data_IF_348726894110
#
_entry.id   IF_348726894110
#
_cell.length_a   1.000
_cell.length_b   1.000
_cell.length_c   1.000
_cell.angle_alpha   90.00
_cell.angle_beta   90.00
_cell.angle_gamma   90.00
#
_symmetry.space_group_name_H-M   'P 1'
#
loop_
_entity.id
_entity.type
_entity.pdbx_description
1 polymer ?
#
# COMPACT_ATOMS: atom_id res chain seq x y z
N UNK A 1 -21.76 11.24 19.95
CA UNK A 1 -20.38 11.65 19.19
C UNK A 1 -20.06 12.92 19.65
N UNK A 2 -19.11 12.47 20.90
CA UNK A 2 -18.13 13.36 21.55
C UNK A 2 -17.43 14.65 20.37
N UNK A 3 -17.42 15.87 20.61
CA UNK A 3 -17.04 16.50 19.39
C UNK A 3 -16.02 16.89 20.32
N UNK A 4 -14.78 15.98 19.83
CA UNK A 4 -13.34 16.86 19.82
C UNK A 4 -12.60 18.16 19.77
N UNK A 5 -12.89 18.98 20.25
CA UNK A 5 -12.32 20.83 20.00
C UNK A 5 -11.20 20.39 18.81
N UNK A 6 -11.38 21.20 17.63
CA UNK A 6 -9.72 21.18 16.93
C UNK A 6 -8.90 21.37 17.69
N UNK A 7 -8.46 21.75 18.83
CA UNK A 7 -7.62 21.39 19.52
C UNK A 7 -7.15 20.62 20.17
N UNK A 8 -8.37 19.65 20.82
CA UNK A 8 -8.18 18.33 21.06
C UNK A 8 -8.15 17.26 20.14
N UNK A 9 -8.04 17.62 18.92
CA UNK A 9 -7.60 16.58 17.81
C UNK A 9 -5.75 16.88 17.47
N UNK A 10 -5.80 18.54 17.60
CA UNK A 10 -4.34 18.52 17.41
C UNK A 10 -3.33 18.07 18.39
N UNK A 11 -3.48 18.15 19.47
CA UNK A 11 -2.80 17.29 20.65
C UNK A 11 -3.01 15.96 20.37
N UNK A 12 -3.87 15.31 20.68
CA UNK A 12 -3.66 13.93 20.62
C UNK A 12 -3.07 13.66 19.00
N UNK A 13 -3.32 14.20 17.84
CA UNK A 13 -2.46 13.59 16.58
C UNK A 13 -0.86 14.13 17.30
N UNK A 14 -0.55 14.67 17.60
CA UNK A 14 1.29 14.98 18.14
C UNK A 14 1.21 14.58 18.86
N UNK A 15 0.47 13.78 20.31
CA UNK A 15 1.04 12.86 20.99
C UNK A 15 0.91 11.57 20.38
N UNK A 16 0.44 11.09 19.31
CA UNK A 16 0.38 10.46 18.48
C UNK A 16 1.44 9.76 17.55
N UNK A 17 2.21 11.18 17.23
CA UNK A 17 3.48 11.09 16.05
C UNK A 17 4.60 11.46 17.28
N UNK A 18 4.55 11.50 18.46
CA UNK A 18 5.32 11.60 19.27
C UNK A 18 5.90 10.00 20.05
N UNK A 19 4.31 9.45 19.99
CA UNK A 19 4.76 7.86 20.19
C UNK A 19 5.07 6.83 19.62
N UNK A 20 4.79 7.28 17.83
CA UNK A 20 5.36 7.19 16.32
C UNK A 20 7.17 7.11 16.50
N UNK A 21 7.45 8.53 16.95
CA UNK A 21 8.72 8.79 16.81
C UNK A 21 9.78 8.09 17.86
N UNK A 22 9.12 7.60 19.00
CA UNK A 22 9.43 6.83 19.92
C UNK A 22 9.86 5.10 19.04
N UNK A 23 9.37 5.16 17.77
CA UNK A 23 9.23 3.36 17.50
C UNK A 23 8.21 3.17 17.90
N UNK A 24 6.76 3.70 18.41
CA UNK A 24 5.98 2.69 18.13
C UNK A 24 5.02 2.82 17.25
N UNK A 25 4.12 1.29 16.79
CA UNK A 25 3.57 1.42 15.78
C UNK A 25 2.07 2.34 16.07
N UNK A 26 1.36 2.80 14.90
CA UNK A 26 0.59 3.87 15.06
C UNK A 26 -0.76 2.76 15.33
N UNK A 27 -0.92 1.61 15.79
CA UNK A 27 -2.03 0.97 16.30
C UNK A 27 -1.78 1.01 17.61
N UNK A 28 -0.74 0.35 17.82
CA UNK A 28 -0.13 0.83 20.13
C UNK A 28 -0.23 2.27 20.19
N UNK A 29 -0.03 3.55 19.59
CA UNK A 29 -0.63 5.22 19.74
C UNK A 29 -1.69 4.91 20.13
N UNK A 30 -2.40 4.82 18.83
CA UNK A 30 -3.66 4.85 19.02
C UNK A 30 -4.37 4.01 20.15
N UNK A 31 -4.05 2.84 20.34
CA UNK A 31 -3.98 1.99 21.63
C UNK A 31 -4.26 3.26 23.48
N UNK A 32 -3.09 3.41 23.02
CA UNK A 32 -2.17 4.49 24.60
C UNK A 32 -3.78 5.14 24.70
N UNK A 33 -3.94 6.07 23.57
CA UNK A 33 -4.46 7.60 23.09
C UNK A 33 -6.05 7.19 23.28
N UNK A 34 -6.78 5.83 23.22
CA UNK A 34 -7.96 5.54 23.45
C UNK A 34 -8.69 6.12 22.03
N UNK A 35 -8.06 5.93 21.17
CA UNK A 35 -8.21 6.62 19.52
C UNK A 35 -8.48 5.74 18.39
N UNK A 36 -9.44 5.27 17.65
CA UNK A 36 -9.20 4.12 16.92
C UNK A 36 -8.31 4.63 15.63
N UNK A 37 -7.65 4.15 14.59
CA UNK A 37 -6.66 3.88 13.76
C UNK A 37 -7.58 4.72 12.82
N UNK A 38 -8.59 4.46 12.56
CA UNK A 38 -9.30 5.54 11.63
C UNK A 38 -10.08 6.29 11.69
N UNK A 39 -10.10 7.00 13.14
CA UNK A 39 -10.28 8.24 13.54
C UNK A 39 -8.36 8.87 13.23
N UNK A 40 -7.75 8.59 13.71
CA UNK A 40 -6.35 9.52 13.55
C UNK A 40 -6.13 9.70 12.27
N UNK A 41 -6.34 8.05 11.16
CA UNK A 41 -6.19 8.33 9.96
C UNK A 41 -6.88 10.08 9.29
N UNK A 42 -8.56 10.02 9.69
CA UNK A 42 -8.90 11.31 9.38
C UNK A 42 -8.60 12.30 9.57
N UNK A 43 -7.88 12.65 11.31
CA UNK A 43 -7.39 13.60 11.02
C UNK A 43 -6.33 14.25 10.53
N UNK A 44 -5.75 13.22 10.76
CA UNK A 44 -4.20 13.03 9.87
C UNK A 44 -4.22 13.77 8.76
N UNK A 45 -4.96 13.47 7.92
CA UNK A 45 -5.88 13.96 6.14
C UNK A 45 -6.40 15.02 6.64
N UNK A 46 -6.98 15.66 7.84
CA UNK A 46 -7.38 17.14 8.01
C UNK A 46 -6.48 18.11 8.59
N UNK A 47 -5.16 17.75 9.18
CA UNK A 47 -4.58 18.09 9.25
C UNK A 47 -3.96 18.34 8.34
N UNK A 48 -3.06 18.04 7.33
CA UNK A 48 -2.39 17.56 6.27
C UNK A 48 -3.37 18.89 5.39
N UNK A 49 -4.50 18.89 5.40
CA UNK A 49 -5.26 19.84 4.43
C UNK A 49 -5.32 20.93 4.86
N UNK A 50 -4.96 21.34 6.37
CA UNK A 50 -4.90 22.06 6.78
C UNK A 50 -3.34 22.97 6.99
N UNK A 51 -2.12 22.31 6.06
CA UNK A 51 -1.27 22.63 6.00
C UNK A 51 0.05 22.00 7.12
N UNK A 52 -0.39 21.42 7.81
CA UNK A 52 0.62 20.91 8.57
C UNK A 52 0.86 19.51 8.11
N UNK A 53 1.94 19.09 7.49
CA UNK A 53 2.93 17.94 7.09
C UNK A 53 2.78 16.92 8.50
N UNK A 54 2.22 15.65 8.67
CA UNK A 54 2.14 14.80 9.82
C UNK A 54 3.14 13.78 9.67
N UNK A 55 4.05 13.47 10.42
CA UNK A 55 5.43 12.63 10.65
C UNK A 55 5.09 11.30 9.76
N UNK A 56 5.95 11.39 8.75
CA UNK A 56 5.71 9.47 7.89
C UNK A 56 4.38 9.87 7.22
N UNK A 57 3.99 10.73 6.65
CA UNK A 57 3.51 11.12 5.50
C UNK A 57 4.42 11.06 4.06
N UNK A 58 3.30 10.79 3.18
CA UNK A 58 4.26 10.61 1.40
C UNK A 58 4.74 11.99 1.12
N UNK A 59 4.48 13.00 1.96
CA UNK A 59 4.22 14.41 1.84
C UNK A 59 5.50 14.82 2.30
N UNK A 60 5.92 14.19 3.65
CA UNK A 60 7.38 14.41 4.16
C UNK A 60 8.29 13.14 3.59
N UNK A 61 8.29 12.40 2.65
CA UNK A 61 8.84 11.58 2.20
C UNK A 61 9.31 12.67 0.77
N UNK A 62 8.08 12.79 0.33
CA UNK A 62 8.57 13.80 -1.06
C UNK A 62 9.19 15.04 -0.46
N UNK A 63 9.12 15.91 0.64
CA UNK A 63 9.86 16.80 1.09
C UNK A 63 11.18 16.62 1.16
N UNK A 64 11.79 15.38 1.89
CA UNK A 64 13.00 15.02 1.75
C UNK A 64 13.60 14.59 0.25
N UNK A 65 12.84 14.26 -0.66
CA UNK A 65 13.09 14.36 -2.23
C UNK A 65 13.18 15.62 -3.14
N UNK A 66 12.65 16.83 -2.16
CA UNK A 66 12.67 18.13 -2.30
C UNK A 66 14.22 18.65 -2.60
N UNK A 67 15.52 18.07 -1.71
CA UNK A 67 16.46 18.71 -1.90
C UNK A 67 17.33 18.38 -3.05
N UNK A 68 16.71 18.19 -4.78
CA UNK A 68 17.14 18.63 -5.65
C UNK A 68 16.33 19.55 -6.75
N UNK A 69 16.53 20.48 -6.46
CA UNK A 69 15.11 21.45 -7.31
C UNK A 69 13.66 21.41 -6.65
N UNK A 70 13.73 22.48 -5.51
CA UNK A 70 12.11 22.95 -5.25
C UNK A 70 11.22 22.80 -6.12
N UNK A 71 10.96 22.45 -7.35
CA UNK A 71 10.06 22.71 -8.24
C UNK A 71 8.71 21.89 -7.78
N UNK A 72 7.63 22.17 -7.08
CA UNK A 72 6.25 21.17 -7.00
C UNK A 72 6.09 20.90 -8.32
N UNK A 73 6.04 19.35 -8.43
CA UNK A 73 5.41 18.50 -9.53
C UNK A 73 4.33 19.15 -9.75
N UNK A 74 4.38 20.21 -11.50
CA UNK A 74 3.88 20.57 -12.22
C UNK A 74 1.97 19.75 -12.21
N UNK A 75 1.06 20.13 -12.00
CA UNK A 75 -0.16 19.21 -11.90
C UNK A 75 -0.31 18.56 -12.77
N UNK A 76 0.28 18.63 -14.21
CA UNK A 76 0.50 18.09 -15.38
C UNK A 76 1.25 16.38 -15.20
N UNK A 77 2.95 16.70 -14.41
CA UNK A 77 3.68 15.38 -14.00
C UNK A 77 3.06 14.61 -12.82
N UNK A 78 1.75 15.13 -12.29
CA UNK A 78 1.13 13.94 -11.59
C UNK A 78 -0.12 13.24 -11.97
N UNK A 79 -0.58 14.14 -13.35
CA UNK A 79 -1.79 13.39 -14.15
C UNK A 79 -0.70 12.18 -15.05
N UNK A 80 0.30 12.81 -15.24
CA UNK A 80 0.94 11.51 -16.21
C UNK A 80 1.42 10.46 -15.45
N UNK A 81 1.86 10.79 -14.33
CA UNK A 81 1.98 9.57 -13.38
C UNK A 81 0.71 8.68 -13.12
N UNK A 82 -0.07 9.50 -12.57
CA UNK A 82 -1.78 8.68 -12.47
C UNK A 82 -1.91 7.92 -13.94
N UNK A 83 -1.53 8.22 -15.41
CA UNK A 83 -1.65 7.55 -16.83
C UNK A 83 -1.07 6.88 -16.39
N UNK A 84 0.10 6.73 -16.27
CA UNK A 84 1.19 5.41 -16.85
C UNK A 84 0.85 4.51 -15.17
N UNK A 85 0.99 4.81 -14.28
CA UNK A 85 0.70 3.96 -12.93
C UNK A 85 -0.78 3.11 -13.88
N UNK A 86 -1.84 3.66 -13.64
CA UNK A 86 -3.25 2.91 -14.86
C UNK A 86 -2.45 2.15 -15.93
N UNK A 87 -1.67 2.72 -16.64
CA UNK A 87 -1.33 1.87 -18.08
C UNK A 87 -0.44 0.46 -17.46
N UNK A 88 0.52 0.74 -16.67
CA UNK A 88 1.29 -0.15 -16.12
C UNK A 88 0.48 -1.56 -15.17
N UNK A 89 -1.09 -0.96 -14.25
CA UNK A 89 -1.31 -1.64 -13.52
C UNK A 89 -2.11 -2.61 -14.74
N UNK A 90 -2.79 -2.19 -15.56
CA UNK A 90 -3.35 -2.55 -17.10
C UNK A 90 -2.55 -4.14 -17.46
N UNK A 91 -0.86 -3.49 -18.23
CA UNK A 91 -0.41 -4.23 -18.73
C UNK A 91 0.56 -5.46 -17.54
N UNK A 92 0.56 -5.32 -16.09
CA UNK A 92 0.70 -5.91 -15.35
C UNK A 92 -0.28 -7.07 -15.05
N UNK A 93 -1.73 -6.74 -14.84
CA UNK A 93 -2.60 -7.53 -15.06
C UNK A 93 -2.80 -8.77 -16.11
N UNK A 94 -2.46 -8.01 -17.57
CA UNK A 94 -2.87 -8.69 -18.96
C UNK A 94 -1.35 -9.95 -18.55
N UNK A 95 -0.24 -9.25 -18.11
CA UNK A 95 1.01 -10.40 -17.96
C UNK A 95 0.46 -11.77 -16.92
N UNK A 96 0.34 -11.34 -15.80
CA UNK A 96 -0.27 -11.56 -14.51
C UNK A 96 -1.47 -13.34 -15.41
N UNK A 97 -2.26 -12.83 -16.43
CA UNK A 97 -3.42 -13.37 -16.81
C UNK A 97 -2.63 -14.80 -17.81
N UNK A 98 -1.80 -14.00 -18.64
CA UNK A 98 -0.79 -14.91 -19.44
C UNK A 98 0.24 -15.50 -18.73
N UNK A 99 0.93 -15.76 -17.73
CA UNK A 99 1.58 -16.31 -16.76
C UNK A 99 0.85 -17.43 -15.89
N UNK A 100 -0.30 -17.24 -15.47
CA UNK A 100 -1.38 -18.48 -15.43
C UNK A 100 -1.60 -19.25 -15.96
N UNK A 101 -1.83 -18.95 -17.58
CA UNK A 101 -2.23 -19.09 -18.42
C UNK A 101 -0.96 -20.61 -18.99
N UNK A 102 -0.11 -19.88 -18.95
CA UNK A 102 1.61 -20.92 -19.27
C UNK A 102 1.26 -22.03 -18.29
N UNK A 103 1.10 -21.35 -17.09
CA UNK A 103 1.58 -22.34 -15.70
C UNK A 103 0.89 -23.22 -15.87
N UNK A 104 -0.62 -23.06 -16.21
CA UNK A 104 -1.56 -24.04 -16.56
C UNK A 104 -1.42 -24.89 -17.33
N UNK A 105 -1.28 -24.23 -18.93
CA UNK A 105 -0.81 -25.83 -19.73
C UNK A 105 0.66 -26.37 -19.27
N UNK A 106 1.33 -25.64 -18.77
CA UNK A 106 2.65 -26.72 -18.18
C UNK A 106 2.17 -27.87 -17.09
N UNK A 107 1.36 -27.48 -16.21
CA UNK A 107 0.81 -28.28 -15.06
C UNK A 107 -0.05 -29.43 -15.90
N UNK A 108 -0.87 -29.02 -16.97
CA UNK A 108 -1.82 -29.94 -18.12
C UNK A 108 -0.73 -30.85 -18.74
N UNK A 109 0.36 -30.73 -19.10
CA UNK A 109 1.55 -31.02 -19.54
C UNK A 109 2.33 -31.98 -18.69
N UNK A 110 2.62 -31.85 -17.45
CA UNK A 110 3.25 -32.77 -16.93
C UNK A 110 2.29 -33.79 -16.05
N UNK A 111 0.75 -33.59 -15.59
CA UNK A 111 0.03 -34.31 -15.83
C UNK A 111 -0.18 -35.19 -16.29
N UNK A 112 -0.50 -34.97 -17.67
CA UNK A 112 -0.35 -36.21 -18.99
C UNK A 112 1.19 -37.20 -18.96
N UNK A 113 2.15 -36.62 -18.77
CA UNK A 113 3.08 -37.56 -18.25
C UNK A 113 3.12 -38.40 -17.44
N UNK A 114 2.06 -38.79 -16.44
CA UNK A 114 2.41 -39.64 -15.58
C UNK A 114 0.99 -40.54 -15.45
N UNK A 115 0.96 -40.96 -16.91
CA UNK A 115 -0.16 -42.12 -16.80
C UNK A 115 0.80 -43.29 -17.81
N UNK A 116 1.22 -44.10 -17.37
CA UNK A 116 2.00 -45.58 -17.71
C UNK A 116 1.10 -46.64 -17.36
N UNK A 117 0.77 -46.87 -18.80
CA UNK A 117 0.08 -48.32 -19.44
C UNK A 117 0.46 -49.43 -17.94
N UNK A 118 0.29 -49.93 -17.32
CA UNK A 118 0.87 -51.49 -17.54
C UNK A 118 -0.01 -52.15 -18.29
N UNK A 119 0.80 -52.17 -19.05
CA UNK A 119 1.21 -53.59 -19.96
C UNK A 119 1.53 -54.54 -19.51
N UNK A 120 0.49 -55.78 -19.78
CA UNK A 120 0.47 -57.23 -18.77
C UNK A 120 2.17 -57.71 -18.87
N UNK A 121 2.50 -58.42 -17.82
CA UNK A 121 2.82 -59.81 -17.38
C UNK A 121 2.41 -60.84 -17.69
N UNK A 122 2.00 -61.36 -19.07
CA UNK A 122 1.65 -62.74 -19.08
C UNK A 122 2.91 -63.45 -19.23
N UNK A 123 3.15 -64.60 -18.47
CA UNK A 123 4.17 -65.49 -18.62
C UNK A 123 4.70 -65.58 -17.33
N UNK A 124 4.43 -66.78 -16.22
CA UNK A 124 4.23 -67.86 -16.67
C UNK A 124 3.30 -68.50 -15.78
#
# INVERSE_FOLDING_TARGET
MRRHSTDEITSKVKQAEELMARGQSQAQACKVLGVSVMTFHRWRKQEAARGRPANGTVAEFAAHTEDRDGTPPAPSRIDELRLENERLRRIVTDLLLEKMKIEEKLALRSSGGSGLPRRGEVQS
#
